data_IF_878747901547
#
_entry.id   IF_878747901547
#
_cell.length_a   1.000
_cell.length_b   1.000
_cell.length_c   1.000
_cell.angle_alpha   90.00
_cell.angle_beta   90.00
_cell.angle_gamma   90.00
#
_symmetry.space_group_name_H-M   'P 1'
#
loop_
_entity.id
_entity.type
_entity.pdbx_description
1 polymer ?
#
# COMPACT_ATOMS: atom_id res chain seq x y z
N UNK A 1 39.41 -7.43 16.24
CA UNK A 1 38.52 -6.65 15.25
C UNK A 1 37.46 -7.63 14.78
N UNK A 2 36.45 -7.07 15.43
CA UNK A 2 34.88 -7.51 14.51
C UNK A 2 33.75 -6.29 15.51
N UNK A 3 33.82 -5.37 14.96
CA UNK A 3 33.25 -3.95 15.46
C UNK A 3 31.94 -4.58 14.44
N UNK A 4 30.43 -3.95 15.87
CA UNK A 4 29.56 -3.60 15.12
C UNK A 4 28.02 -4.42 14.90
N UNK A 5 27.86 -5.32 15.06
CA UNK A 5 26.76 -6.29 15.35
C UNK A 5 25.69 -6.54 16.38
N UNK A 6 25.64 -5.26 17.08
CA UNK A 6 24.75 -4.03 17.94
C UNK A 6 23.53 -3.07 17.58
N UNK A 7 24.01 -2.47 16.48
CA UNK A 7 23.30 -1.61 16.54
C UNK A 7 21.66 -1.40 15.48
N UNK A 8 20.97 -2.51 15.74
CA UNK A 8 19.27 -2.48 14.87
C UNK A 8 19.12 -3.13 16.63
N UNK A 9 18.78 -2.67 16.93
CA UNK A 9 17.50 -2.21 17.86
C UNK A 9 16.65 -1.71 16.98
N UNK A 10 14.89 -2.25 16.50
CA UNK A 10 14.60 -1.69 15.71
C UNK A 10 13.88 -0.44 16.41
N UNK A 11 14.44 1.26 15.92
CA UNK A 11 13.93 1.97 16.71
C UNK A 11 12.59 2.26 16.76
N UNK A 12 11.70 2.56 17.74
CA UNK A 12 10.17 2.95 17.70
C UNK A 12 10.09 3.67 16.64
N UNK A 13 10.52 4.29 16.07
CA UNK A 13 10.25 5.07 14.53
C UNK A 13 10.20 4.17 13.45
N UNK A 14 11.14 2.87 13.15
CA UNK A 14 11.13 1.95 12.61
C UNK A 14 9.58 1.10 12.49
N UNK A 15 9.60 0.84 13.58
CA UNK A 15 8.07 0.27 13.83
C UNK A 15 6.50 0.83 13.32
N UNK A 16 6.96 2.39 13.76
CA UNK A 16 5.88 3.46 13.62
C UNK A 16 5.68 3.72 12.31
N UNK A 17 6.71 3.81 11.13
CA UNK A 17 7.11 4.18 9.27
C UNK A 17 6.30 2.45 9.27
N UNK A 18 6.46 1.41 9.98
CA UNK A 18 5.99 0.17 9.02
C UNK A 18 3.99 0.44 9.46
N UNK A 19 3.78 0.78 10.39
CA UNK A 19 2.94 0.98 10.86
C UNK A 19 1.92 2.12 9.69
N UNK A 20 2.57 2.42 9.33
CA UNK A 20 1.97 3.85 8.75
C UNK A 20 2.18 3.65 7.42
N UNK A 21 2.95 3.05 6.94
CA UNK A 21 2.79 2.38 5.43
C UNK A 21 1.75 1.13 4.98
N UNK A 22 1.69 0.19 6.12
CA UNK A 22 0.67 -0.48 6.10
C UNK A 22 -1.25 -0.01 6.24
N UNK A 23 -1.23 1.32 6.76
CA UNK A 23 -2.42 2.21 6.72
C UNK A 23 -2.53 2.73 5.77
N UNK A 24 -1.41 3.20 5.19
CA UNK A 24 -1.73 3.71 3.30
C UNK A 24 -1.68 2.84 2.30
N UNK A 25 -0.71 1.35 2.33
CA UNK A 25 -1.53 0.23 2.07
C UNK A 25 -3.16 -0.36 1.93
N UNK A 26 -3.04 0.05 3.34
CA UNK A 26 -4.84 -1.21 3.48
C UNK A 26 -6.07 0.12 2.53
N UNK A 27 -5.69 1.61 2.64
CA UNK A 27 -6.45 2.60 2.32
C UNK A 27 -6.35 3.11 0.80
N UNK A 28 -4.95 2.84 0.38
CA UNK A 28 -5.17 2.26 -1.44
C UNK A 28 -5.88 1.43 -1.57
N UNK A 29 -5.74 -0.41 -1.33
CA UNK A 29 -7.11 -0.80 -1.40
C UNK A 29 -8.45 -0.71 -1.52
N UNK A 30 -8.47 -0.36 -0.31
CA UNK A 30 -9.93 -0.04 -0.29
C UNK A 30 -10.42 0.87 -0.72
N UNK A 31 -9.43 2.15 -1.29
CA UNK A 31 -9.99 2.89 -2.05
C UNK A 31 -9.80 2.45 -4.12
N UNK A 32 -9.15 1.41 -4.62
CA UNK A 32 -9.02 0.75 -5.44
C UNK A 32 -10.20 0.36 -5.60
N UNK A 33 -10.80 -0.87 -4.40
CA UNK A 33 -11.52 -1.78 -4.53
C UNK A 33 -13.18 -0.90 -4.70
N UNK A 34 -12.93 0.26 -4.21
CA UNK A 34 -14.39 1.22 -3.79
C UNK A 34 -14.33 1.94 -5.82
N UNK A 35 -13.28 1.99 -6.30
CA UNK A 35 -13.15 2.75 -7.56
C UNK A 35 -13.94 1.40 -8.86
N UNK A 36 -13.80 0.27 -8.02
CA UNK A 36 -14.13 -1.02 -9.27
C UNK A 36 -15.87 -1.04 -8.53
N UNK A 37 -16.17 -0.63 -7.92
CA UNK A 37 -17.57 -0.95 -7.76
C UNK A 37 -18.27 0.22 -8.44
N UNK A 38 -18.69 0.08 -10.14
CA UNK A 38 -19.24 0.27 -10.73
C UNK A 38 -20.56 0.61 -11.07
N UNK A 39 -21.68 1.42 -11.01
CA UNK A 39 -23.26 1.06 -11.25
C UNK A 39 -23.36 0.63 -12.47
N UNK A 40 -24.06 0.25 -12.89
CA UNK A 40 -24.92 -0.52 -14.28
C UNK A 40 -24.85 0.52 -15.07
N UNK A 41 -25.49 1.87 -14.24
CA UNK A 41 -25.83 2.74 -15.32
C UNK A 41 -24.68 4.08 -15.68
N UNK A 42 -23.74 3.49 -15.16
CA UNK A 42 -21.95 4.39 -15.37
C UNK A 42 -22.04 4.14 -17.00
N UNK A 43 -21.31 5.58 -17.38
CA UNK A 43 -21.00 5.96 -18.99
C UNK A 43 -19.81 5.05 -19.25
N UNK A 44 -19.77 4.28 -20.07
CA UNK A 44 -18.92 3.25 -20.61
C UNK A 44 -17.31 3.89 -20.03
N UNK A 45 -16.87 5.32 -20.79
CA UNK A 45 -15.78 5.87 -20.77
C UNK A 45 -15.58 6.23 -19.20
N UNK A 46 -16.64 6.42 -18.78
CA UNK A 46 -16.14 6.43 -17.04
C UNK A 46 -16.15 5.08 -16.55
N UNK A 47 -16.68 3.88 -16.41
CA UNK A 47 -16.10 2.69 -16.09
C UNK A 47 -15.42 2.19 -16.39
N UNK A 48 -14.49 2.83 -17.46
CA UNK A 48 -13.10 1.89 -17.68
C UNK A 48 -11.99 3.28 -17.33
N UNK A 49 -12.28 4.68 -16.78
CA UNK A 49 -11.33 4.92 -16.44
C UNK A 49 -11.49 4.76 -14.96
N UNK A 50 -12.51 4.88 -14.25
CA UNK A 50 -12.57 3.90 -12.39
C UNK A 50 -12.36 2.71 -12.59
N UNK A 51 -12.24 1.65 -13.77
CA UNK A 51 -11.47 0.33 -13.38
C UNK A 51 -10.02 0.43 -13.61
N UNK A 52 -9.24 1.36 -14.82
CA UNK A 52 -7.81 2.13 -14.93
C UNK A 52 -7.52 2.23 -13.49
N UNK A 53 -7.55 3.24 -12.82
CA UNK A 53 -7.68 3.56 -11.54
C UNK A 53 -7.70 3.26 -10.11
N UNK A 54 -8.91 2.05 -10.31
CA UNK A 54 -8.81 0.72 -9.06
C UNK A 54 -7.67 -0.09 -9.29
N UNK A 55 -7.58 -0.55 -10.08
CA UNK A 55 -6.54 -1.54 -10.61
C UNK A 55 -4.93 -0.12 -10.51
N UNK A 56 -4.78 0.40 -10.76
CA UNK A 56 -3.86 0.75 -10.82
C UNK A 56 -3.12 1.27 -8.64
N UNK A 57 -4.92 1.35 -7.69
CA UNK A 57 -5.01 1.93 -6.46
C UNK A 57 -4.41 0.44 -5.75
N UNK A 58 -5.26 -0.71 -6.22
CA UNK A 58 -4.66 -1.85 -5.92
C UNK A 58 -3.09 -2.16 -6.10
N UNK A 59 -2.52 -2.28 -7.14
CA UNK A 59 -0.98 -1.99 -7.33
C UNK A 59 -0.25 -1.16 -6.67
N UNK A 60 -0.69 0.15 -6.23
CA UNK A 60 0.35 0.79 -4.98
C UNK A 60 -0.04 0.21 -3.83
N UNK A 61 -1.07 -0.15 -3.65
CA UNK A 61 -1.24 -0.21 -2.30
C UNK A 61 -0.61 -1.56 -1.61
N UNK A 62 -0.22 -2.83 -2.94
CA UNK A 62 0.36 -4.07 -2.90
C UNK A 62 1.95 -4.13 -2.86
N UNK A 63 2.86 -2.60 -3.90
CA UNK A 63 3.53 -2.68 -3.58
C UNK A 63 3.94 -1.59 -1.93
N UNK A 64 3.07 -0.76 -1.57
CA UNK A 64 3.10 -0.25 -0.37
C UNK A 64 3.48 -1.41 0.84
N UNK A 65 2.61 -2.52 1.04
CA UNK A 65 2.37 -3.63 1.53
C UNK A 65 3.51 -4.23 1.62
N UNK A 66 4.09 -4.36 0.62
CA UNK A 66 5.67 -5.93 0.25
C UNK A 66 6.48 -4.43 0.62
N UNK A 67 6.91 -3.17 0.90
CA UNK A 67 7.98 -2.20 0.61
C UNK A 67 7.61 -2.38 2.49
N UNK A 68 6.50 -2.89 3.02
CA UNK A 68 6.48 -2.75 4.71
C UNK A 68 6.91 -4.12 5.15
N UNK A 69 7.30 -4.92 4.72
CA UNK A 69 7.98 -6.03 4.59
C UNK A 69 9.10 -6.17 4.96
N UNK A 70 9.97 -5.48 3.47
CA UNK A 70 11.16 -5.45 4.05
C UNK A 70 11.77 -4.34 5.02
N UNK A 71 10.83 -3.45 5.39
CA UNK A 71 11.44 -2.24 6.82
C UNK A 71 11.15 -3.74 7.72
N UNK A 72 10.79 -4.46 7.99
CA UNK A 72 10.79 -5.84 9.08
C UNK A 72 11.71 -6.84 8.79
N UNK A 73 12.30 -6.68 7.92
CA UNK A 73 13.87 -8.07 7.99
C UNK A 73 15.21 -7.72 8.09
#
# INVERSE_FOLDING_TARGET
MLFGLGLLRPSKYRRALRWIILTMAFLSIAAGYAALIIPPDTPTADAFSRGFWGIVLLLLGLMLALLSGLLGS
#
